data_IF_390363414719
#
_entry.id   IF_390363414719
#
_cell.length_a   1.000
_cell.length_b   1.000
_cell.length_c   1.000
_cell.angle_alpha   90.00
_cell.angle_beta   90.00
_cell.angle_gamma   90.00
#
_symmetry.space_group_name_H-M   'P 1'
#
loop_
_entity.id
_entity.type
_entity.pdbx_description
1 polymer ?
#
# COMPACT_ATOMS: atom_id res chain seq x y z
N UNK A 1 22.55 -32.17 -8.62
CA UNK A 1 22.05 -30.81 -7.12
C UNK A 1 21.06 -29.77 -7.89
N UNK A 2 20.45 -29.89 -7.84
CA UNK A 2 19.85 -29.17 -8.97
C UNK A 2 18.66 -28.63 -8.88
N UNK A 3 17.67 -28.57 -7.58
CA UNK A 3 16.61 -27.96 -8.09
C UNK A 3 17.06 -26.86 -6.91
N UNK A 4 17.82 -26.58 -6.43
CA UNK A 4 17.63 -25.11 -5.79
C UNK A 4 18.48 -24.29 -6.83
N UNK A 5 19.12 -24.81 -7.13
CA UNK A 5 19.77 -23.73 -8.27
C UNK A 5 19.21 -22.76 -8.99
N UNK A 6 17.94 -24.03 -9.62
CA UNK A 6 16.73 -23.66 -10.30
C UNK A 6 16.21 -23.15 -9.85
N UNK A 7 15.25 -22.89 -8.61
CA UNK A 7 14.90 -21.95 -8.05
C UNK A 7 15.71 -20.60 -7.81
N UNK A 8 16.62 -20.69 -7.27
CA UNK A 8 17.41 -19.57 -7.06
C UNK A 8 17.42 -18.35 -8.64
N UNK A 9 17.70 -19.12 -9.75
CA UNK A 9 17.23 -18.55 -11.04
C UNK A 9 16.37 -18.10 -11.27
N UNK A 10 15.53 -18.36 -11.19
CA UNK A 10 13.54 -18.26 -11.11
C UNK A 10 13.11 -17.15 -10.22
N UNK A 11 13.98 -17.08 -8.91
CA UNK A 11 13.93 -16.05 -8.13
C UNK A 11 14.53 -14.56 -8.92
N UNK A 12 15.70 -14.84 -9.29
CA UNK A 12 16.11 -13.87 -9.98
C UNK A 12 15.62 -13.02 -11.32
N UNK A 13 14.74 -14.14 -12.04
CA UNK A 13 14.05 -13.67 -13.31
C UNK A 13 13.20 -13.14 -12.75
N UNK A 14 11.98 -13.49 -11.60
CA UNK A 14 10.96 -13.05 -11.10
C UNK A 14 11.01 -11.47 -10.44
N UNK A 15 12.44 -11.65 -9.90
CA UNK A 15 12.82 -10.17 -9.15
C UNK A 15 13.21 -9.05 -10.57
N UNK A 16 13.86 -9.58 -11.49
CA UNK A 16 14.24 -8.98 -12.69
C UNK A 16 12.70 -8.34 -13.47
N UNK A 17 12.48 -8.68 -13.77
CA UNK A 17 10.87 -8.57 -14.73
C UNK A 17 9.30 -8.60 -14.11
N UNK A 18 8.57 -7.60 -14.70
CA UNK A 18 7.66 -7.21 -13.83
C UNK A 18 6.45 -8.51 -14.46
N UNK A 19 6.17 -8.71 -15.65
CA UNK A 19 5.08 -9.45 -16.58
C UNK A 19 6.11 -11.04 -17.04
N UNK A 20 5.52 -11.76 -16.61
CA UNK A 20 6.17 -13.35 -17.49
C UNK A 20 6.52 -12.71 -19.02
N UNK A 21 5.39 -11.60 -19.80
CA UNK A 21 5.98 -11.25 -21.28
C UNK A 21 7.20 -10.54 -21.11
N UNK A 22 7.35 -9.81 -20.22
CA UNK A 22 8.55 -9.05 -20.33
C UNK A 22 9.83 -9.92 -20.24
N UNK A 23 9.58 -10.93 -19.70
CA UNK A 23 10.91 -11.94 -19.25
C UNK A 23 10.66 -12.62 -20.65
N UNK A 24 9.90 -13.38 -21.74
CA UNK A 24 10.05 -14.12 -23.05
C UNK A 24 10.63 -12.69 -23.73
N UNK A 25 9.89 -11.25 -23.84
CA UNK A 25 10.59 -10.46 -24.59
C UNK A 25 12.11 -10.32 -24.80
N UNK A 26 12.42 -10.55 -23.08
CA UNK A 26 14.06 -10.18 -23.01
C UNK A 26 14.84 -11.36 -23.86
N UNK A 27 14.06 -12.64 -24.02
CA UNK A 27 14.51 -13.63 -25.37
C UNK A 27 14.33 -13.60 -26.15
N UNK A 28 13.50 -12.98 -27.15
CA UNK A 28 13.50 -12.07 -28.37
C UNK A 28 14.41 -11.25 -28.89
N UNK A 29 15.40 -11.97 -30.21
CA UNK A 29 16.14 -10.99 -30.70
C UNK A 29 14.98 -10.12 -32.18
N UNK A 30 15.92 -9.25 -32.32
CA UNK A 30 15.70 -8.28 -33.75
C UNK A 30 15.27 -8.80 -35.05
N UNK A 31 16.67 -10.15 -34.92
CA UNK A 31 16.52 -11.16 -35.72
C UNK A 31 15.33 -12.24 -35.93
N UNK A 32 14.62 -12.57 -34.53
CA UNK A 32 13.34 -13.15 -34.75
C UNK A 32 12.33 -12.52 -34.92
N UNK A 33 12.13 -11.30 -34.85
CA UNK A 33 11.12 -9.88 -35.05
C UNK A 33 11.25 -9.94 -36.25
N UNK A 34 12.55 -9.67 -37.14
CA UNK A 34 12.16 -9.67 -38.97
C UNK A 34 12.19 -10.83 -39.32
N UNK A 35 11.90 -12.34 -39.04
CA UNK A 35 11.32 -13.50 -39.81
C UNK A 35 10.28 -13.62 -39.73
N UNK A 36 9.77 -13.71 -37.95
CA UNK A 36 8.63 -14.07 -37.80
C UNK A 36 7.50 -13.13 -38.09
N UNK A 37 7.74 -12.05 -37.60
CA UNK A 37 6.88 -10.23 -38.17
C UNK A 37 5.65 -10.52 -36.54
N UNK A 38 6.07 -11.05 -36.44
CA UNK A 38 4.56 -11.38 -35.02
C UNK A 38 5.35 -11.46 -33.98
N UNK A 39 5.36 -11.05 -33.04
CA UNK A 39 5.99 -10.58 -31.10
C UNK A 39 5.02 -12.20 -30.74
N UNK A 40 3.60 -12.08 -30.96
CA UNK A 40 3.09 -13.21 -29.98
C UNK A 40 3.60 -14.73 -30.36
N UNK A 41 4.02 -15.06 -31.94
CA UNK A 41 4.50 -15.92 -32.41
C UNK A 41 5.89 -16.38 -31.74
N UNK A 42 6.88 -14.91 -31.69
CA UNK A 42 7.69 -15.38 -31.40
C UNK A 42 7.64 -15.60 -29.58
N UNK A 43 7.27 -14.91 -28.82
CA UNK A 43 6.46 -15.48 -27.41
C UNK A 43 6.29 -16.94 -27.15
N UNK A 44 5.29 -17.38 -28.31
CA UNK A 44 5.03 -18.83 -27.94
C UNK A 44 5.88 -19.54 -28.23
N UNK A 45 7.66 -19.08 -29.39
CA UNK A 45 8.47 -20.27 -29.73
C UNK A 45 9.12 -19.91 -28.54
N UNK A 46 9.65 -19.01 -27.66
CA UNK A 46 10.49 -18.72 -26.62
C UNK A 46 9.76 -20.40 -25.46
N UNK A 47 8.90 -19.54 -25.24
CA UNK A 47 7.71 -20.76 -24.39
C UNK A 47 7.41 -21.80 -24.56
N UNK A 48 8.08 -22.24 -25.67
CA UNK A 48 7.93 -24.31 -25.89
C UNK A 48 9.56 -24.46 -26.11
N UNK A 49 10.77 -22.73 -25.98
CA UNK A 49 11.69 -23.67 -26.06
C UNK A 49 12.67 -24.22 -27.01
N UNK A 50 11.81 -23.30 -28.29
CA UNK A 50 12.71 -23.76 -29.47
C UNK A 50 13.43 -22.70 -30.01
N UNK A 51 12.97 -21.58 -29.16
CA UNK A 51 13.90 -20.35 -28.82
C UNK A 51 14.86 -19.91 -27.77
N UNK A 52 15.29 -18.92 -27.77
CA UNK A 52 15.64 -18.35 -26.44
C UNK A 52 17.62 -19.65 -25.65
N UNK A 53 18.05 -18.66 -24.92
CA UNK A 53 19.13 -19.31 -24.32
C UNK A 53 19.11 -19.88 -22.87
N UNK A 54 17.96 -19.03 -22.42
CA UNK A 54 17.72 -19.33 -21.20
C UNK A 54 17.15 -20.38 -20.55
N UNK A 55 16.86 -20.90 -19.34
CA UNK A 55 16.16 -21.68 -18.92
C UNK A 55 14.61 -21.68 -19.35
N UNK A 56 14.18 -22.66 -19.38
CA UNK A 56 12.52 -22.71 -19.54
C UNK A 56 11.84 -22.75 -18.33
N UNK A 57 11.06 -21.56 -18.51
CA UNK A 57 10.42 -20.85 -17.27
C UNK A 57 8.84 -20.97 -17.60
N UNK A 58 8.04 -22.18 -17.42
CA UNK A 58 6.17 -22.07 -17.51
C UNK A 58 5.73 -20.75 -16.78
N UNK A 59 4.70 -20.22 -17.38
CA UNK A 59 4.09 -19.30 -17.04
C UNK A 59 3.74 -19.50 -15.61
N UNK A 60 2.74 -20.53 -15.47
CA UNK A 60 2.59 -20.92 -14.16
C UNK A 60 3.67 -21.25 -13.16
N UNK A 61 4.99 -21.40 -13.34
CA UNK A 61 5.52 -21.46 -12.39
C UNK A 61 6.57 -19.81 -12.13
N UNK A 62 6.12 -19.39 -12.66
CA UNK A 62 6.80 -17.83 -13.02
C UNK A 62 5.85 -16.87 -11.98
N UNK A 63 4.03 -17.37 -12.22
CA UNK A 63 3.24 -16.35 -11.32
C UNK A 63 3.06 -16.92 -10.31
N UNK A 64 3.18 -18.38 -9.99
CA UNK A 64 3.13 -19.03 -8.95
C UNK A 64 4.49 -18.24 -7.63
N UNK A 65 5.26 -18.54 -8.26
CA UNK A 65 6.95 -17.94 -7.58
C UNK A 65 6.72 -16.91 -7.42
N UNK A 66 6.21 -15.48 -8.27
CA UNK A 66 5.91 -13.79 -7.89
C UNK A 66 4.75 -14.19 -6.90
N UNK A 67 3.84 -14.84 -7.10
CA UNK A 67 2.69 -15.20 -5.86
C UNK A 67 3.60 -15.29 -4.42
N UNK A 68 4.17 -16.69 -4.22
CA UNK A 68 5.16 -16.81 -3.27
C UNK A 68 5.81 -16.08 -3.21
N UNK A 69 7.00 -14.79 -3.78
CA UNK A 69 7.72 -14.11 -2.75
C UNK A 69 6.87 -12.90 -2.51
N UNK A 70 5.42 -12.52 -3.18
CA UNK A 70 4.74 -11.50 -2.25
C UNK A 70 4.33 -12.11 -1.32
N UNK A 71 3.65 -13.35 -1.06
CA UNK A 71 3.30 -13.54 0.06
C UNK A 71 4.82 -13.61 1.51
N UNK A 72 5.32 -14.28 1.06
CA UNK A 72 6.50 -14.64 1.72
C UNK A 72 7.40 -13.05 2.28
N UNK A 73 7.09 -11.98 1.61
CA UNK A 73 7.44 -10.76 1.60
C UNK A 73 6.79 -10.10 2.44
N UNK A 74 5.48 -10.54 2.27
CA UNK A 74 4.45 -9.77 3.78
C UNK A 74 4.28 -10.79 4.68
N UNK A 75 4.66 -11.80 4.70
CA UNK A 75 4.97 -12.66 5.90
C UNK A 75 6.64 -12.31 7.01
N UNK A 76 7.21 -12.18 6.21
CA UNK A 76 8.30 -11.66 6.65
C UNK A 76 8.22 -10.15 7.18
N UNK A 77 7.66 -9.33 6.82
CA UNK A 77 6.95 -8.30 7.10
C UNK A 77 6.19 -8.55 8.35
N UNK A 78 5.13 -9.30 8.33
CA UNK A 78 4.57 -9.27 9.64
C UNK A 78 5.38 -10.33 10.81
N UNK A 79 6.53 -11.07 10.59
CA UNK A 79 7.29 -11.39 11.32
C UNK A 79 8.57 -10.09 11.73
N UNK A 80 9.09 -9.58 11.34
CA UNK A 80 9.50 -7.80 12.13
C UNK A 80 8.66 -7.71 12.67
N UNK A 81 8.79 -7.79 14.46
CA UNK A 81 8.00 -7.69 15.54
C UNK A 81 8.86 -5.95 15.74
N UNK A 82 10.10 -6.12 15.47
CA UNK A 82 10.75 -4.62 15.25
C UNK A 82 9.61 -3.29 14.61
N UNK A 83 9.27 -2.40 15.61
CA UNK A 83 8.26 -1.20 15.07
C UNK A 83 9.42 -0.37 13.97
N UNK A 84 8.82 -0.37 12.74
CA UNK A 84 9.44 0.21 11.59
C UNK A 84 9.53 1.78 12.31
N UNK A 85 9.35 2.13 13.27
CA UNK A 85 9.35 3.75 13.68
C UNK A 85 10.53 3.56 14.64
N UNK A 86 11.25 2.42 15.29
CA UNK A 86 11.96 1.93 16.40
C UNK A 86 13.37 2.43 16.20
N UNK A 87 13.54 2.86 16.98
CA UNK A 87 15.46 3.76 16.66
C UNK A 87 15.66 4.63 15.69
N UNK A 88 15.02 5.13 15.15
CA UNK A 88 14.59 6.04 13.87
C UNK A 88 14.92 7.66 14.65
N UNK A 89 15.65 8.64 14.02
CA UNK A 89 15.27 9.95 14.51
C UNK A 89 14.22 10.63 13.92
N UNK A 90 13.01 10.57 14.72
CA UNK A 90 11.99 11.10 13.99
C UNK A 90 11.99 13.01 14.20
N UNK A 91 12.24 13.77 13.62
CA UNK A 91 12.25 14.94 13.57
C UNK A 91 11.02 16.08 13.59
N UNK A 92 9.73 15.26 13.28
CA UNK A 92 8.74 15.81 12.88
C UNK A 92 7.45 15.65 14.36
N UNK A 93 6.56 16.39 14.29
CA UNK A 93 5.42 15.78 15.28
C UNK A 93 4.34 14.68 14.72
N UNK A 94 4.38 14.68 13.79
CA UNK A 94 3.49 13.88 13.08
C UNK A 94 3.74 12.68 12.72
N UNK A 95 5.22 12.66 12.53
CA UNK A 95 6.04 11.23 12.52
C UNK A 95 6.23 10.87 13.87
N UNK A 96 6.34 11.41 15.10
CA UNK A 96 6.37 11.35 16.35
C UNK A 96 4.96 10.24 16.44
N UNK A 97 3.75 10.97 15.97
CA UNK A 97 2.27 11.02 16.78
C UNK A 97 2.10 9.46 15.97
N UNK A 98 2.33 8.69 14.98
CA UNK A 98 2.23 7.82 13.67
C UNK A 98 2.72 6.87 14.66
N UNK A 99 4.54 6.75 14.65
CA UNK A 99 5.35 5.83 15.34
C UNK A 99 4.63 5.25 16.96
N UNK A 100 4.03 7.03 18.03
CA UNK A 100 3.63 6.56 19.18
C UNK A 100 2.28 5.40 18.69
N UNK A 101 1.59 5.05 17.42
CA UNK A 101 0.25 4.77 17.23
C UNK A 101 0.65 3.24 16.58
N UNK A 102 1.95 3.05 16.11
CA UNK A 102 2.53 1.63 15.10
C UNK A 102 1.70 0.57 15.87
N UNK A 103 2.91 0.09 16.79
CA UNK A 103 2.62 -1.22 17.52
C UNK A 103 0.85 -1.26 17.83
N UNK A 104 0.00 -0.59 18.30
CA UNK A 104 -1.43 -0.68 18.53
C UNK A 104 -1.95 -1.12 17.39
N UNK A 105 -1.64 -0.21 16.10
CA UNK A 105 -2.55 -0.54 15.00
C UNK A 105 -1.78 -2.20 14.31
N UNK A 106 -0.95 -1.83 14.38
CA UNK A 106 -0.20 -3.36 13.71
C UNK A 106 -1.15 -4.83 14.57
N UNK A 107 -0.95 -4.51 16.04
CA UNK A 107 -1.74 -5.24 16.54
C UNK A 107 -3.56 -5.53 16.66
N UNK A 108 -4.08 -4.59 16.10
CA UNK A 108 -5.42 -4.46 15.64
C UNK A 108 -5.99 -3.80 17.43
N UNK A 109 -5.36 -3.19 18.51
CA UNK A 109 -5.91 -2.83 19.87
C UNK A 109 -6.32 -1.22 19.27
N UNK A 110 -5.76 -0.53 18.55
CA UNK A 110 -6.07 0.93 17.94
C UNK A 110 -6.37 0.96 16.35
N UNK A 111 -6.98 1.30 16.46
CA UNK A 111 -7.44 1.58 14.67
C UNK A 111 -8.08 3.19 14.32
N UNK A 112 -6.20 3.53 13.77
CA UNK A 112 -6.32 5.46 13.02
C UNK A 112 -6.70 5.35 12.10
N UNK A 113 -7.31 6.63 11.93
CA UNK A 113 -7.95 7.42 10.81
C UNK A 113 -6.94 8.45 10.37
N UNK A 114 -5.95 8.89 9.38
CA UNK A 114 -4.91 9.69 9.38
C UNK A 114 -6.13 11.02 8.39
N UNK A 115 -6.02 12.15 8.59
CA UNK A 115 -6.32 12.93 7.86
C UNK A 115 -5.14 14.26 7.13
N UNK A 116 -4.70 13.59 6.14
CA UNK A 116 -4.20 14.85 5.04
C UNK A 116 -4.44 15.97 4.24
N UNK A 117 -4.29 16.96 4.54
CA UNK A 117 -4.33 18.36 3.16
C UNK A 117 -2.48 18.50 2.91
N UNK A 118 -2.56 18.46 2.02
CA UNK A 118 -1.04 19.45 1.22
C UNK A 118 -0.94 19.30 -0.39
N UNK A 119 -0.13 19.24 -0.80
CA UNK A 119 0.27 19.39 -2.63
C UNK A 119 0.83 18.27 -2.19
N UNK A 120 0.40 17.92 -4.05
CA UNK A 120 1.26 16.86 -4.43
C UNK A 120 2.75 17.48 -4.87
N UNK A 121 3.05 16.49 -5.71
CA UNK A 121 4.31 16.93 -6.38
C UNK A 121 3.62 17.67 -8.09
N UNK A 122 2.71 18.00 -8.24
CA UNK A 122 2.18 18.38 -9.16
C UNK A 122 1.58 20.12 -8.83
N UNK A 123 1.85 20.39 -7.58
CA UNK A 123 1.07 21.72 -6.56
C UNK A 123 -0.04 21.32 -6.37
N UNK A 124 -0.96 20.58 -6.85
CA UNK A 124 -2.03 20.55 -6.70
C UNK A 124 -2.94 20.04 -5.27
N UNK A 125 -3.35 20.65 -4.11
CA UNK A 125 -4.10 20.75 -3.27
C UNK A 125 -5.39 19.32 -3.34
N UNK A 126 -4.03 18.58 -2.68
CA UNK A 126 -5.26 17.03 -2.26
C UNK A 126 -5.38 17.41 -1.12
N UNK A 127 -6.61 16.29 -0.76
CA UNK A 127 -7.16 15.78 1.04
C UNK A 127 -7.17 14.48 1.05
N UNK A 128 -7.23 13.28 2.15
CA UNK A 128 -7.90 12.94 2.01
C UNK A 128 -7.59 11.79 3.48
N UNK A 129 -8.52 10.93 3.36
CA UNK A 129 -8.50 10.10 4.85
C UNK A 129 -7.59 8.51 4.65
N UNK A 130 -7.24 8.26 5.40
CA UNK A 130 -6.24 7.06 5.52
C UNK A 130 -6.48 6.22 6.36
N UNK A 131 -6.97 5.06 6.19
CA UNK A 131 -6.76 3.69 7.34
C UNK A 131 -5.17 3.45 7.99
N UNK A 132 -4.96 3.62 8.82
CA UNK A 132 -3.27 3.83 9.32
C UNK A 132 -3.23 2.34 9.24
N UNK A 133 -3.67 1.24 9.90
CA UNK A 133 -3.48 -0.14 10.04
C UNK A 133 -3.61 -0.45 8.58
N UNK A 134 -4.29 -0.34 8.14
CA UNK A 134 -4.46 -1.06 6.01
C UNK A 134 -2.87 -0.44 4.99
N UNK A 135 -3.04 1.01 5.58
CA UNK A 135 -1.16 1.38 4.86
C UNK A 135 -0.11 0.65 5.60
N UNK A 136 -0.04 0.34 7.06
CA UNK A 136 1.33 -0.32 7.70
C UNK A 136 1.55 -1.59 7.51
N UNK A 137 0.12 -2.23 6.39
CA UNK A 137 0.40 -3.73 6.08
C UNK A 137 0.54 -3.03 4.48
N UNK A 138 0.12 -2.83 3.64
CA UNK A 138 0.40 -3.02 2.14
C UNK A 138 1.59 -1.19 1.52
N UNK A 139 2.35 -0.88 1.87
CA UNK A 139 3.38 -0.08 1.93
C UNK A 139 4.28 0.01 3.92
N UNK A 140 5.57 0.50 2.88
CA UNK A 140 7.24 0.17 3.86
C UNK A 140 6.57 1.64 4.26
N UNK A 141 6.60 1.75 5.46
CA UNK A 141 6.78 2.89 6.48
C UNK A 141 7.81 3.31 6.39
N UNK A 142 9.28 2.23 6.15
CA UNK A 142 10.51 3.20 6.83
C UNK A 142 10.50 4.68 5.64
N UNK A 143 10.26 4.43 4.49
CA UNK A 143 10.79 5.40 3.77
C UNK A 143 10.41 6.97 4.16
N UNK A 144 8.75 6.57 4.48
CA UNK A 144 7.91 7.32 5.77
C UNK A 144 8.91 8.38 6.70
N UNK A 145 9.04 7.25 7.78
CA UNK A 145 10.03 7.41 8.74
C UNK A 145 10.80 8.05 8.83
N UNK A 146 11.96 7.57 7.87
CA UNK A 146 13.19 8.30 7.45
C UNK A 146 13.31 9.43 7.06
N UNK A 147 11.73 10.30 6.76
CA UNK A 147 12.02 11.16 5.65
C UNK A 147 12.17 11.16 4.05
N UNK A 148 12.59 9.70 3.44
CA UNK A 148 13.05 9.68 2.29
C UNK A 148 11.77 10.23 1.12
N UNK A 149 10.28 10.04 1.95
CA UNK A 149 9.25 10.22 1.14
C UNK A 149 8.36 10.89 2.25
N UNK A 150 7.26 11.57 1.33
CA UNK A 150 6.47 12.20 2.28
C UNK A 150 4.98 11.24 2.15
N UNK A 151 3.54 11.08 3.20
CA UNK A 151 2.90 10.69 3.46
C UNK A 151 2.17 11.02 2.58
N UNK A 152 1.14 10.87 1.48
CA UNK A 152 0.54 11.50 0.44
C UNK A 152 -1.45 10.73 0.53
N UNK A 153 -2.13 11.72 0.96
CA UNK A 153 -3.72 10.38 0.85
C UNK A 153 -3.36 10.13 -1.40
N UNK A 154 -3.57 9.22 -1.44
CA UNK A 154 -3.80 8.37 -2.60
C UNK A 154 -5.38 8.30 -3.16
N UNK A 155 -5.21 8.04 -4.61
CA UNK A 155 -7.42 7.82 -4.48
C UNK A 155 -7.55 6.15 -4.23
N UNK A 156 -6.83 5.31 -3.60
CA UNK A 156 -7.59 3.97 -3.14
C UNK A 156 -7.46 4.25 -1.70
N UNK A 157 -7.02 5.26 -1.04
CA UNK A 157 -7.30 4.90 0.43
C UNK A 157 -8.52 5.76 0.85
N UNK A 158 -9.21 5.32 1.83
CA UNK A 158 -10.53 5.86 2.26
C UNK A 158 -11.37 6.93 1.46
N UNK A 159 -10.59 7.87 1.73
CA UNK A 159 -11.09 8.89 1.12
C UNK A 159 -9.85 10.06 0.37
N UNK A 160 -10.59 10.38 -0.95
CA UNK A 160 -9.38 11.32 -1.14
C UNK A 160 -9.99 12.32 -2.19
N UNK A 161 -9.31 13.51 -2.14
CA UNK A 161 -10.40 15.12 -2.66
C UNK A 161 -8.85 15.39 -3.54
N UNK A 162 -9.08 15.86 -4.35
CA UNK A 162 -8.32 16.78 -5.31
C UNK A 162 -8.76 17.95 -5.27
N UNK A 163 -8.66 18.95 -4.98
CA UNK A 163 -8.81 20.46 -4.19
C UNK A 163 -9.50 21.57 -5.97
N UNK A 164 -8.12 21.13 -6.77
CA UNK A 164 -7.91 21.75 -7.93
C UNK A 164 -8.69 20.99 -9.20
N UNK A 165 -8.77 19.61 -9.30
CA UNK A 165 -9.22 18.98 -9.82
C UNK A 165 -11.33 18.66 -9.73
N UNK A 166 -11.30 19.12 -8.60
CA UNK A 166 -12.90 18.91 -7.96
C UNK A 166 -13.02 16.97 -7.78
N UNK A 167 -12.25 16.66 -7.68
CA UNK A 167 -12.57 15.19 -8.45
C UNK A 167 -12.32 14.38 -6.48
N UNK A 168 -13.77 14.13 -5.87
CA UNK A 168 -13.70 12.83 -4.52
C UNK A 168 -13.87 11.99 -5.43
N UNK A 169 -12.87 11.12 -4.14
CA UNK A 169 -13.47 9.47 -4.27
C UNK A 169 -13.37 8.89 -2.97
N UNK A 170 -13.90 8.04 -2.58
CA UNK A 170 -14.28 7.09 -1.47
C UNK A 170 -14.55 5.68 -1.45
N UNK A 171 -13.62 4.81 -0.96
CA UNK A 171 -13.44 4.04 -1.30
C UNK A 171 -13.54 2.98 0.21
N UNK A 172 -14.50 1.59 0.18
CA UNK A 172 -14.34 1.28 2.12
C UNK A 172 -12.91 0.68 1.86
N UNK A 173 -12.54 0.55 2.96
CA UNK A 173 -10.69 -0.07 3.82
C UNK A 173 -11.40 -1.41 3.99
N UNK A 174 -10.51 -2.43 4.25
CA UNK A 174 -10.56 -3.77 5.23
C UNK A 174 -11.24 -4.04 6.42
N UNK A 175 -10.91 -2.14 7.68
CA UNK A 175 -11.06 -1.85 8.88
C UNK A 175 -12.61 -1.07 8.56
N UNK A 176 -12.52 0.06 7.74
CA UNK A 176 -13.93 0.81 7.51
C UNK A 176 -14.52 0.73 6.24
N UNK A 177 -15.89 1.16 6.74
CA UNK A 177 -16.45 1.32 5.68
C UNK A 177 -17.06 2.89 5.23
N UNK A 178 -17.80 3.45 4.29
CA UNK A 178 -17.59 4.37 3.91
C UNK A 178 -19.26 4.54 4.12
N UNK A 179 -19.85 5.81 4.94
CA UNK A 179 -20.78 6.21 4.80
C UNK A 179 -20.65 7.46 4.20
N UNK A 180 -20.96 7.85 2.87
CA UNK A 180 -20.97 9.20 2.06
C UNK A 180 -22.66 9.69 2.15
N UNK A 181 -23.62 9.22 1.79
CA UNK A 181 -25.21 9.30 1.84
C UNK A 181 -25.42 10.00 3.12
N UNK A 182 -24.69 10.24 4.02
CA UNK A 182 -24.93 11.07 5.32
C UNK A 182 -25.74 12.76 5.25
N UNK A 183 -26.68 13.17 5.39
CA UNK A 183 -26.93 14.44 5.46
C UNK A 183 -25.62 14.99 6.25
N UNK A 184 -25.06 14.49 7.25
CA UNK A 184 -24.61 15.12 8.34
C UNK A 184 -23.15 15.42 7.89
N UNK A 185 -22.66 14.87 6.88
CA UNK A 185 -21.37 14.70 6.43
C UNK A 185 -20.84 13.43 6.37
N UNK A 186 -19.54 12.79 5.74
CA UNK A 186 -18.75 11.81 5.99
C UNK A 186 -18.75 11.30 7.09
N UNK A 187 -19.28 9.82 7.10
CA UNK A 187 -18.74 9.12 8.11
C UNK A 187 -17.97 7.76 7.82
N UNK A 188 -17.59 7.55 9.02
CA UNK A 188 -16.98 6.07 9.03
C UNK A 188 -17.05 4.89 9.68
N UNK A 189 -17.48 3.82 9.19
CA UNK A 189 -18.04 2.89 10.32
C UNK A 189 -16.77 2.03 10.16
N UNK A 190 -16.33 1.47 11.42
CA UNK A 190 -15.60 0.33 11.95
C UNK A 190 -15.94 -0.59 11.87
N UNK A 191 -15.47 -1.76 10.66
CA UNK A 191 -16.09 -3.33 10.37
C UNK A 191 -16.12 -4.01 11.70
N UNK A 192 -15.15 -3.68 12.53
CA UNK A 192 -14.85 -4.99 13.80
C UNK A 192 -16.03 -5.09 14.85
N UNK A 193 -16.58 -3.84 15.41
CA UNK A 193 -17.50 -3.25 16.33
C UNK A 193 -18.48 -2.23 16.38
N UNK A 194 -18.57 -2.08 14.27
CA UNK A 194 -19.69 -1.52 13.78
C UNK A 194 -20.31 0.10 14.73
N UNK A 195 -18.85 0.50 15.30
CA UNK A 195 -19.07 1.75 15.84
C UNK A 195 -18.84 3.39 14.70
N UNK A 196 -19.51 4.25 14.83
CA UNK A 196 -19.73 5.27 13.93
C UNK A 196 -18.11 5.94 14.36
N UNK A 197 -17.29 6.70 13.04
CA UNK A 197 -16.15 7.79 13.73
C UNK A 197 -17.20 8.38 12.84
N UNK A 198 -17.05 9.74 13.64
CA UNK A 198 -17.85 10.64 12.47
C UNK A 198 -15.99 11.69 12.52
N UNK A 199 -15.81 12.37 11.14
CA UNK A 199 -14.86 13.04 10.89
C UNK A 199 -15.13 14.62 10.52
N UNK A 200 -16.21 15.09 10.57
CA UNK A 200 -16.72 16.57 11.09
C UNK A 200 -16.25 16.83 12.12
N UNK A 201 -15.26 18.09 11.71
CA UNK A 201 -14.75 18.70 12.33
C UNK A 201 -15.13 19.32 14.14
N UNK A 202 -16.69 19.60 14.04
CA UNK A 202 -17.67 20.15 14.41
C UNK A 202 -18.25 19.93 15.61
N UNK A 203 -18.22 18.25 15.24
CA UNK A 203 -18.96 17.20 15.63
C UNK A 203 -18.05 16.24 16.90
N UNK A 204 -18.75 15.89 17.60
CA UNK A 204 -17.63 14.59 18.54
C UNK A 204 -17.48 13.58 17.21
N UNK A 205 -16.56 12.91 17.94
CA UNK A 205 -15.83 11.93 16.60
C UNK A 205 -16.48 10.67 16.86
N UNK A 206 -17.11 10.26 18.23
CA UNK A 206 -17.96 8.88 18.23
C UNK A 206 -17.55 8.57 19.65
N UNK A 207 -18.19 7.04 19.68
CA UNK A 207 -18.19 6.44 21.58
C UNK A 207 -16.46 5.91 21.21
N UNK A 208 -15.63 6.16 22.34
CA UNK A 208 -14.22 6.04 22.41
C UNK A 208 -13.09 5.68 20.98
N UNK A 209 -13.55 6.79 20.13
CA UNK A 209 -13.16 7.50 19.68
C UNK A 209 -12.36 8.85 19.99
N UNK A 210 -11.54 9.32 19.55
CA UNK A 210 -10.77 10.62 19.68
C UNK A 210 -9.80 11.36 18.62
N UNK A 211 -9.95 12.78 18.44
CA UNK A 211 -10.08 13.71 17.26
C UNK A 211 -8.70 14.79 17.96
N UNK A 212 -7.80 13.94 17.11
CA UNK A 212 -5.82 14.90 17.73
C UNK A 212 -5.73 15.85 16.15
N UNK A 213 -5.93 16.50 16.10
CA UNK A 213 -4.87 17.94 15.37
C UNK A 213 -3.64 18.13 15.81
N UNK A 214 -2.60 17.51 14.81
CA UNK A 214 -1.16 17.22 14.76
C UNK A 214 -0.78 18.72 14.47
N UNK A 215 0.39 19.63 15.11
CA UNK A 215 0.80 20.48 14.93
C UNK A 215 2.68 20.56 13.81
N UNK A 216 2.43 20.89 12.76
CA UNK A 216 3.33 20.06 11.86
C UNK A 216 3.99 20.77 10.92
N UNK A 217 4.87 21.16 10.50
CA UNK A 217 5.88 22.00 9.46
C UNK A 217 5.30 20.79 7.87
N UNK A 218 5.15 19.90 7.88
CA UNK A 218 5.21 18.49 7.03
C UNK A 218 4.57 18.77 6.20
N UNK A 219 2.94 19.31 6.49
CA UNK A 219 1.49 19.43 5.95
C UNK A 219 1.05 20.45 6.10
N UNK A 220 0.32 21.16 5.28
CA UNK A 220 -0.58 22.11 5.98
C UNK A 220 -1.84 21.99 6.85
N UNK A 221 -2.29 20.88 6.58
CA UNK A 221 -3.29 20.19 7.50
C UNK A 221 -3.06 18.55 7.94
N UNK A 222 -2.72 17.95 9.35
CA UNK A 222 -2.34 16.64 9.86
C UNK A 222 -3.64 16.30 10.67
N UNK A 223 -4.16 15.77 10.86
CA UNK A 223 -5.63 15.13 11.79
C UNK A 223 -5.48 13.74 11.92
N UNK A 224 -5.64 13.15 12.94
CA UNK A 224 -5.70 11.73 13.35
C UNK A 224 -6.40 11.46 14.45
N UNK A 225 -7.65 11.00 13.84
CA UNK A 225 -8.71 9.72 14.85
C UNK A 225 -8.12 8.61 15.42
N UNK A 226 -8.42 8.53 16.26
CA UNK A 226 -8.29 6.77 17.04
C UNK A 226 -9.36 6.65 17.73
N UNK A 227 -9.22 5.34 17.26
CA UNK A 227 -10.55 4.54 17.63
C UNK A 227 -10.30 3.39 18.39
N UNK A 228 -10.66 3.11 19.42
CA UNK A 228 -10.18 2.04 20.60
C UNK A 228 -11.28 1.11 20.26
N UNK A 229 -10.86 -0.60 19.78
CA UNK A 229 -11.70 -1.31 19.45
C UNK A 229 -12.01 -2.14 20.90
N UNK A 230 -13.23 -2.39 21.39
CA UNK A 230 -13.63 -3.00 22.38
C UNK A 230 -13.88 -4.80 21.79
N UNK A 231 -12.58 -5.13 22.82
CA UNK A 231 -12.46 -6.65 22.93
C UNK A 231 -14.08 -6.93 23.34
N UNK A 232 -14.96 -7.89 22.65
CA UNK A 232 -15.50 -8.62 23.69
C UNK A 232 -14.18 -9.73 24.02
N UNK A 233 -14.10 -9.48 25.45
CA UNK A 233 -13.75 -10.74 26.24
C UNK A 233 -14.67 -11.72 25.94
#
# INVERSE_FOLDING_TARGET
MDQEEGLKALDNIVTQFNAYEDFLDSQITTVDLYYLEDETLARQLVELGYRGTGERVKREDFEARKAAIEIARLAERAQQKTLTSAGKDLQDNFLTALAMREEDNRSGKLSSVIFIRDRNSHGQEISGYIDYAHRLKTEDFEVYFTGKKRLLPRPTDISFYNWDADIAVSNSSPNYQVIADNPEGLLFRYKRDRKILNVDPKAQPGDNSTRITILTELYVQAVIFDHISRRKT
#
